data_IF_408577048327
#
_entry.id   IF_408577048327
#
_cell.length_a   1.000
_cell.length_b   1.000
_cell.length_c   1.000
_cell.angle_alpha   90.00
_cell.angle_beta   90.00
_cell.angle_gamma   90.00
#
_symmetry.space_group_name_H-M   'P 1'
#
loop_
_entity.id
_entity.type
_entity.pdbx_description
1 polymer ?
#
# COMPACT_ATOMS: atom_id res chain seq x y z
N UNK A 1 1.03 -4.95 -7.23
CA UNK A 1 0.88 -6.08 -6.56
C UNK A 1 -0.83 -6.33 -6.65
N UNK A 2 -1.23 -7.41 -6.31
CA UNK A 2 -3.12 -6.95 -6.28
C UNK A 2 -4.04 -6.99 -5.43
N UNK A 3 -4.99 -6.11 -5.96
CA UNK A 3 -5.90 -5.64 -4.74
C UNK A 3 -6.06 -6.91 -3.85
N UNK A 4 -6.32 -7.72 -3.81
CA UNK A 4 -6.55 -8.69 -2.56
C UNK A 4 -5.65 -8.86 -1.84
N UNK A 5 -4.23 -9.13 -2.39
CA UNK A 5 -2.97 -9.03 -1.59
C UNK A 5 -2.77 -7.88 -0.86
N UNK A 6 -2.98 -6.50 -1.53
CA UNK A 6 -2.82 -4.91 -0.94
C UNK A 6 -3.70 -4.83 0.47
N UNK A 7 -4.90 -5.31 0.18
CA UNK A 7 -5.90 -5.04 1.12
C UNK A 7 -5.70 -5.87 2.01
N UNK A 8 -5.54 -7.01 2.14
CA UNK A 8 -5.19 -8.08 3.34
C UNK A 8 -4.12 -7.05 3.98
N UNK A 9 -3.14 -6.52 3.68
CA UNK A 9 -2.38 -5.55 4.38
C UNK A 9 -2.29 -4.65 4.72
N UNK A 10 -3.32 -3.92 4.19
CA UNK A 10 -4.04 -3.12 5.48
C UNK A 10 -5.05 -3.36 6.37
N UNK A 11 -5.41 -4.73 6.38
CA UNK A 11 -6.24 -4.59 7.36
C UNK A 11 -5.14 -5.31 8.40
N UNK A 12 -4.15 -6.11 8.22
CA UNK A 12 -3.29 -6.66 9.23
C UNK A 12 -2.86 -5.41 9.65
N UNK A 13 -2.20 -4.27 9.05
CA UNK A 13 -1.59 -3.12 9.55
C UNK A 13 -2.66 -2.19 10.42
N UNK A 14 -4.12 -2.32 10.31
CA UNK A 14 -4.71 -1.45 11.53
C UNK A 14 -4.77 -2.70 12.49
N UNK A 15 -4.74 -4.03 12.18
CA UNK A 15 -5.25 -4.52 13.57
C UNK A 15 -3.85 -5.24 14.55
N UNK A 16 -2.84 -4.87 13.41
CA UNK A 16 -0.99 -5.27 14.52
C UNK A 16 -0.04 -4.01 15.26
N UNK A 17 -0.34 -3.30 16.45
CA UNK A 17 0.12 -1.99 17.33
C UNK A 17 1.86 -2.41 17.02
N UNK A 18 1.89 -3.49 17.19
CA UNK A 18 3.64 -3.56 17.32
C UNK A 18 4.54 -4.32 15.77
N UNK A 19 3.86 -4.69 15.11
CA UNK A 19 4.08 -5.69 13.67
C UNK A 19 3.29 -5.08 12.94
N UNK A 20 3.61 -3.77 12.28
CA UNK A 20 3.05 -3.33 10.66
C UNK A 20 3.77 -3.68 9.74
N UNK A 21 3.17 -4.33 8.74
CA UNK A 21 3.51 -4.85 7.34
C UNK A 21 3.86 -3.55 6.51
N UNK A 22 4.98 -3.58 5.89
CA UNK A 22 5.26 -2.47 4.46
C UNK A 22 5.40 -3.05 3.55
N UNK A 23 5.08 -2.07 2.24
CA UNK A 23 5.27 -2.77 1.19
C UNK A 23 6.40 -1.41 0.27
N UNK A 24 7.05 -2.02 -0.86
CA UNK A 24 8.05 -1.23 -1.74
C UNK A 24 7.25 -0.18 -2.12
N UNK A 25 7.64 1.07 -2.69
CA UNK A 25 7.28 1.84 -4.24
C UNK A 25 8.50 2.58 -4.39
N UNK A 26 8.67 2.16 -5.99
CA UNK A 26 10.24 2.92 -6.48
C UNK A 26 10.89 2.79 -5.19
N UNK A 27 11.40 1.54 -4.63
CA UNK A 27 12.16 0.99 -3.90
C UNK A 27 12.43 1.67 -2.58
N UNK A 28 11.82 2.39 -1.73
CA UNK A 28 11.38 3.11 -0.64
C UNK A 28 10.31 2.02 -0.03
N UNK A 29 10.49 1.78 1.18
CA UNK A 29 9.64 1.49 2.33
C UNK A 29 8.08 2.40 2.77
N UNK A 30 6.84 1.88 2.60
CA UNK A 30 5.68 2.29 3.16
C UNK A 30 4.98 1.71 3.74
N UNK A 31 4.11 2.26 4.82
CA UNK A 31 2.74 1.73 5.41
C UNK A 31 1.74 1.63 4.51
N UNK A 32 1.08 0.87 4.29
CA UNK A 32 -0.12 0.34 3.66
C UNK A 32 -0.96 1.06 4.76
N UNK A 33 -1.94 2.67 4.07
CA UNK A 33 -2.92 2.88 4.94
C UNK A 33 -4.29 2.62 4.33
N UNK A 34 -4.41 2.55 2.84
CA UNK A 34 -5.60 2.39 2.57
C UNK A 34 -5.85 1.85 0.99
N UNK A 35 -6.82 2.18 0.23
CA UNK A 35 -7.57 2.26 -0.96
C UNK A 35 -7.95 3.03 -1.82
N UNK A 36 -8.17 2.87 -3.33
CA UNK A 36 -9.08 3.84 -3.66
C UNK A 36 -9.02 3.50 -5.09
N UNK A 37 -10.36 3.71 -5.54
CA UNK A 37 -11.01 2.65 -6.82
C UNK A 37 -11.46 4.22 -7.33
N UNK A 38 -12.05 4.43 -8.89
CA UNK A 38 -11.67 5.77 -9.05
C UNK A 38 -11.76 5.34 -10.75
N UNK A 39 -12.52 6.04 -11.51
CA UNK A 39 -12.69 5.66 -13.03
C UNK A 39 -12.58 6.53 -13.48
N UNK A 40 -11.62 6.53 -15.12
CA UNK A 40 -11.34 7.26 -15.85
C UNK A 40 -12.29 8.15 -16.44
N UNK A 41 -11.88 9.12 -17.59
CA UNK A 41 -13.04 9.76 -18.22
C UNK A 41 -13.65 8.65 -19.58
N UNK A 42 -12.87 7.58 -19.39
CA UNK A 42 -13.04 6.34 -20.20
C UNK A 42 -14.02 5.40 -20.04
N UNK A 43 -14.24 5.99 -18.44
CA UNK A 43 -15.13 4.61 -17.62
C UNK A 43 -13.94 3.49 -17.35
N UNK A 44 -12.30 3.43 -17.23
CA UNK A 44 -11.98 2.41 -16.63
C UNK A 44 -11.39 2.71 -15.45
N UNK A 45 -11.22 1.54 -14.48
CA UNK A 45 -11.19 1.44 -13.52
C UNK A 45 -9.35 2.03 -13.07
N UNK A 46 -9.16 2.80 -12.26
CA UNK A 46 -8.82 3.18 -11.94
C UNK A 46 -8.25 2.74 -10.27
N UNK A 47 -6.82 1.92 -9.97
CA UNK A 47 -6.46 1.53 -8.67
C UNK A 47 -5.42 1.91 -7.74
N UNK A 48 -6.05 2.73 -6.97
CA UNK A 48 -4.13 3.35 -5.91
C UNK A 48 -4.32 2.98 -5.04
N UNK A 49 -3.22 2.56 -4.48
CA UNK A 49 -2.95 2.46 -3.06
C UNK A 49 -2.28 4.13 -2.77
N UNK A 50 -3.11 4.23 -1.36
CA UNK A 50 -2.53 5.27 -0.17
C UNK A 50 -1.32 4.59 1.05
N UNK A 51 -0.66 5.32 0.91
CA UNK A 51 0.53 4.72 1.44
C UNK A 51 1.36 5.89 2.49
N UNK A 52 1.56 5.48 3.52
CA UNK A 52 2.35 6.56 4.61
C UNK A 52 3.55 6.36 4.52
N UNK A 53 4.63 7.35 4.90
CA UNK A 53 5.85 7.46 5.21
C UNK A 53 6.21 6.78 5.96
N UNK A 54 7.52 6.11 6.18
CA UNK A 54 7.68 4.93 7.36
C UNK A 54 8.29 5.78 8.46
N UNK A 55 9.39 7.07 7.92
CA UNK A 55 10.31 7.98 7.92
C UNK A 55 9.21 9.34 8.44
N UNK A 56 8.32 9.44 7.56
CA UNK A 56 7.44 10.95 7.88
C UNK A 56 5.97 10.36 7.95
N UNK A 57 5.60 10.10 9.46
CA UNK A 57 4.22 9.73 9.46
C UNK A 57 3.15 10.72 9.08
N UNK A 58 3.51 11.49 9.09
CA UNK A 58 2.57 12.91 8.90
C UNK A 58 2.28 12.96 7.05
N UNK A 59 3.18 12.13 6.16
CA UNK A 59 2.99 12.30 5.13
C UNK A 59 2.28 10.90 4.12
N UNK A 60 0.75 11.10 3.66
CA UNK A 60 0.24 10.64 2.74
C UNK A 60 0.60 10.80 1.16
N UNK A 61 0.41 9.49 0.75
CA UNK A 61 0.91 9.86 -1.11
C UNK A 61 0.17 8.77 -1.62
N UNK A 62 -0.61 8.88 -2.82
CA UNK A 62 -1.28 8.00 -3.90
C UNK A 62 -0.70 7.67 -4.88
N UNK A 63 -0.50 6.17 -5.54
CA UNK A 63 0.23 5.61 -6.69
C UNK A 63 -0.84 4.84 -6.95
N UNK A 64 -0.14 4.07 -8.29
CA UNK A 64 -0.85 3.03 -9.18
C UNK A 64 -0.69 1.61 -8.10
N UNK A 65 -1.44 0.99 -7.82
CA UNK A 65 -1.73 0.20 -7.30
C UNK A 65 -0.42 -1.10 -8.19
N UNK A 66 -0.47 -1.07 -9.13
CA UNK A 66 0.32 -2.01 -10.26
C UNK A 66 1.68 -1.52 -9.79
N UNK A 67 1.87 -0.87 -9.14
CA UNK A 67 3.39 -0.40 -9.39
C UNK A 67 4.02 -0.28 -7.56
N UNK A 68 3.55 -1.27 -6.60
CA UNK A 68 3.39 -1.23 -4.91
C UNK A 68 4.03 -3.19 -5.48
N UNK A 69 4.90 -3.04 -4.30
CA UNK A 69 5.29 -4.59 -4.44
C UNK A 69 5.60 -4.67 -3.18
N UNK A 70 5.14 -5.96 -2.76
CA UNK A 70 5.39 -6.57 -1.49
C UNK A 70 6.99 -6.90 -0.78
N UNK A 71 6.94 -6.33 0.48
CA UNK A 71 8.50 -6.74 0.93
C UNK A 71 8.35 -7.73 1.38
N UNK A 72 9.64 -8.59 1.07
CA UNK A 72 9.59 -10.37 1.23
C UNK A 72 9.88 -10.18 2.64
N UNK A 73 9.25 -10.92 3.34
CA UNK A 73 9.45 -11.08 4.83
C UNK A 73 10.85 -11.96 4.83
N UNK A 74 12.04 -11.12 5.93
CA UNK A 74 12.78 -11.93 5.68
C UNK A 74 13.05 -13.58 6.38
N UNK A 75 13.12 -14.08 5.80
CA UNK A 75 13.19 -15.69 5.93
C UNK A 75 14.08 -16.55 7.02
N UNK A 76 13.65 -15.91 7.89
CA UNK A 76 14.40 -16.12 9.83
C UNK A 76 13.72 -17.49 10.21
#
# INVERSE_FOLDING_TARGET
>A
MKRSDYLKLCVSAAMLSYRKPKVLYAGIEYYPEGYELRFDKSGKAVHRAILRDASKHNCLFYCPLGKVQEVEADAD
#
